data_IF_074925629086
#
_entry.id   IF_074925629086
#
_cell.length_a   1.000
_cell.length_b   1.000
_cell.length_c   1.000
_cell.angle_alpha   90.00
_cell.angle_beta   90.00
_cell.angle_gamma   90.00
#
_symmetry.space_group_name_H-M   'P 1'
#
loop_
_entity.id
_entity.type
_entity.pdbx_description
1 polymer ?
#
# COMPACT_ATOMS: atom_id res chain seq x y z
N UNK A 1 6.21 -8.23 10.42
CA UNK A 1 6.34 -7.42 9.53
C UNK A 1 7.17 -5.79 10.05
N UNK A 2 7.85 -5.32 9.39
CA UNK A 2 8.62 -4.28 9.59
C UNK A 2 7.60 -2.95 9.43
N UNK A 3 8.10 -1.91 10.44
CA UNK A 3 7.02 -0.77 10.62
C UNK A 3 7.76 0.13 9.08
N UNK A 4 6.40 0.64 7.99
CA UNK A 4 6.46 1.44 7.09
C UNK A 4 5.96 2.69 6.83
N UNK A 5 6.30 3.69 6.11
CA UNK A 5 5.06 4.93 6.07
C UNK A 5 4.42 4.48 4.83
N UNK A 6 3.42 5.20 4.70
CA UNK A 6 2.24 4.83 3.82
C UNK A 6 3.03 5.02 2.34
N UNK A 7 3.78 6.22 2.07
CA UNK A 7 4.94 6.07 0.91
C UNK A 7 6.07 5.27 0.31
N UNK A 8 6.27 4.66 1.40
CA UNK A 8 7.39 3.33 1.68
C UNK A 8 6.53 2.13 1.06
N UNK A 9 5.29 1.82 1.81
CA UNK A 9 4.21 0.70 1.07
C UNK A 9 3.75 1.09 -0.68
N UNK A 10 3.32 2.38 -0.69
CA UNK A 10 3.33 2.31 -2.01
C UNK A 10 4.19 2.74 -3.18
N UNK A 11 5.59 2.66 -3.08
CA UNK A 11 6.84 1.99 -3.89
C UNK A 11 6.63 0.95 -4.11
N UNK A 12 6.99 -0.08 -2.85
CA UNK A 12 6.88 -1.19 -3.06
C UNK A 12 5.60 -2.08 -3.85
N UNK A 13 4.22 -1.61 -3.35
CA UNK A 13 2.85 -2.26 -4.41
C UNK A 13 2.83 -1.69 -5.97
N UNK A 14 4.02 -0.15 -6.06
CA UNK A 14 3.86 -0.26 -7.39
C UNK A 14 5.20 -0.85 -8.00
N UNK A 15 5.71 -1.78 -7.37
CA UNK A 15 7.06 -2.25 -8.07
C UNK A 15 6.73 -4.00 -8.15
N UNK A 16 5.35 -4.29 -7.74
CA UNK A 16 4.61 -5.07 -8.19
C UNK A 16 3.58 -5.20 -8.60
N UNK A 17 3.08 -4.17 -9.53
CA UNK A 17 2.24 -4.17 -10.39
C UNK A 17 1.12 -2.90 -10.10
N UNK A 18 1.39 -2.47 -8.96
CA UNK A 18 0.06 -1.35 -8.46
C UNK A 18 0.23 -0.47 -9.26
N UNK A 19 -0.92 0.09 -9.62
CA UNK A 19 -0.84 1.76 -10.46
C UNK A 19 -1.79 2.85 -9.49
N UNK A 20 -0.87 4.01 -9.35
CA UNK A 20 -2.14 5.06 -8.62
C UNK A 20 -2.98 5.30 -9.65
N UNK A 21 -4.30 5.29 -9.09
CA UNK A 21 -5.42 5.78 -10.09
C UNK A 21 -6.24 7.31 -9.56
N UNK A 22 -6.19 7.46 -8.36
CA UNK A 22 -6.24 9.22 -7.67
C UNK A 22 -6.00 8.91 -6.53
N UNK A 23 -5.75 10.66 -5.90
CA UNK A 23 -5.73 10.82 -4.61
C UNK A 23 -6.58 12.03 -4.26
N UNK A 24 -7.15 11.08 -3.07
CA UNK A 24 -8.37 11.73 -2.31
C UNK A 24 -7.66 12.56 -0.99
N UNK A 25 -7.32 13.47 -1.19
CA UNK A 25 -6.95 14.15 0.20
C UNK A 25 -5.59 13.34 0.34
N UNK A 26 -5.68 13.21 1.87
CA UNK A 26 -4.03 11.94 1.76
C UNK A 26 -3.94 10.67 1.96
N UNK A 27 -5.14 10.38 1.05
CA UNK A 27 -5.35 8.96 0.60
C UNK A 27 -4.96 8.74 -0.82
N UNK A 28 -4.30 7.33 -1.01
CA UNK A 28 -3.55 7.75 -2.60
C UNK A 28 -4.26 6.07 -2.84
N UNK A 29 -4.92 6.19 -3.68
CA UNK A 29 -5.99 5.02 -4.27
C UNK A 29 -5.32 4.50 -5.27
N UNK A 30 -4.82 2.96 -5.30
CA UNK A 30 -3.97 2.06 -5.90
C UNK A 30 -5.49 0.71 -6.60
N UNK A 31 -4.75 0.50 -7.96
CA UNK A 31 -5.50 -0.66 -8.68
C UNK A 31 -4.15 -1.58 -9.23
N UNK A 32 -4.70 -2.91 -9.67
CA UNK A 32 -4.10 -3.57 -10.35
C UNK A 32 -4.63 -4.25 -11.79
N UNK A 33 -4.23 -4.64 -12.79
CA UNK A 33 -4.60 -4.90 -13.88
C UNK A 33 -5.22 -6.30 -13.33
N UNK A 34 -6.73 -6.57 -13.83
CA UNK A 34 -7.11 -8.00 -13.26
C UNK A 34 -7.31 -7.81 -12.01
N UNK A 35 -7.67 -7.01 -11.49
CA UNK A 35 -8.10 -7.45 -9.80
C UNK A 35 -9.50 -6.26 -9.81
N UNK A 36 -10.10 -6.37 -9.35
CA UNK A 36 -11.33 -5.33 -8.51
C UNK A 36 -10.56 -4.92 -7.53
N UNK A 37 -9.54 -4.97 -6.59
CA UNK A 37 -9.60 -5.19 -5.76
C UNK A 37 -8.67 -3.54 -5.48
N UNK A 38 -9.11 -2.67 -4.71
CA UNK A 38 -8.28 -0.96 -4.63
C UNK A 38 -7.72 -1.24 -3.06
N UNK A 39 -6.55 -0.26 -3.62
CA UNK A 39 -5.86 -0.32 -2.03
C UNK A 39 -5.59 1.38 -1.93
N UNK A 40 -6.32 1.04 -0.65
CA UNK A 40 -6.11 2.63 -0.09
C UNK A 40 -5.70 3.41 0.99
N UNK A 41 -4.27 4.36 0.40
CA UNK A 41 -3.14 3.96 1.48
C UNK A 41 -2.84 5.70 2.00
N UNK A 42 -3.40 5.80 3.11
CA UNK A 42 -2.87 6.94 3.95
C UNK A 42 -1.27 7.64 3.94
N UNK A 43 -1.11 8.83 3.28
CA UNK A 43 0.10 9.35 3.14
C UNK A 43 0.38 10.47 4.01
N UNK A 44 0.98 10.57 5.26
CA UNK A 44 1.27 11.61 5.50
C UNK A 44 2.88 12.15 6.07
N UNK A 45 3.55 12.13 4.93
CA UNK A 45 4.61 12.62 4.88
C UNK A 45 5.54 11.34 5.15
N UNK A 46 6.42 11.18 5.99
CA UNK A 46 7.38 9.68 6.46
C UNK A 46 6.48 8.84 7.45
N UNK A 47 4.69 9.64 8.00
CA UNK A 47 4.43 8.70 9.13
C UNK A 47 4.24 7.70 8.69
N UNK A 48 4.27 6.81 10.07
CA UNK A 48 4.35 4.67 9.67
C UNK A 48 3.02 4.52 9.70
N UNK A 49 2.58 3.53 8.82
CA UNK A 49 0.97 3.15 9.20
C UNK A 49 1.08 2.46 10.46
N UNK A 50 -0.34 2.49 10.76
CA UNK A 50 -0.86 1.65 11.67
C UNK A 50 -0.62 0.34 11.60
N UNK A 51 0.36 -0.90 12.50
CA UNK A 51 0.43 -2.33 12.08
C UNK A 51 -1.01 -2.84 11.56
N UNK A 52 -1.99 -2.78 12.16
CA UNK A 52 -3.15 -3.43 11.52
C UNK A 52 -3.60 -2.83 10.51
N UNK A 53 -3.57 -1.42 9.86
CA UNK A 53 -3.87 -1.11 8.16
C UNK A 53 -2.29 -1.99 7.64
N UNK A 54 -1.55 -2.15 7.84
CA UNK A 54 -0.40 -2.51 7.44
C UNK A 54 -0.38 -3.40 6.92
N UNK A 55 -0.91 -4.23 8.09
CA UNK A 55 -1.25 -6.09 7.76
C UNK A 55 -2.34 -6.25 6.62
N UNK A 56 -3.75 -5.54 6.55
CA UNK A 56 -4.98 -5.58 6.18
C UNK A 56 -4.15 -5.21 5.01
N UNK A 57 -3.62 -4.45 4.56
CA UNK A 57 -3.19 -3.69 3.20
C UNK A 57 -2.21 -4.65 2.58
N UNK A 58 -1.46 -5.27 3.15
CA UNK A 58 -0.07 -6.09 2.73
C UNK A 58 -1.00 -7.35 2.59
N UNK A 59 -2.13 -8.08 3.06
CA UNK A 59 -2.37 -9.27 2.43
C UNK A 59 -3.49 -9.18 1.51
N UNK A 60 -3.94 -7.71 1.42
CA UNK A 60 -5.03 -7.76 -0.25
C UNK A 60 -4.31 -7.48 -1.57
N UNK A 61 -2.85 -6.80 -1.02
CA UNK A 61 -2.04 -6.79 -2.00
C UNK A 61 -1.11 -8.16 -2.77
N UNK A 62 -1.50 -9.05 -2.16
CA UNK A 62 -1.04 -10.64 -2.58
C UNK A 62 0.70 -10.23 -2.67
N UNK A 63 1.37 -9.43 -2.43
CA UNK A 63 2.34 -9.34 -2.39
C UNK A 63 3.14 -10.41 -1.31
N UNK A 64 4.01 -11.48 -1.45
CA UNK A 64 4.60 -12.05 -0.48
C UNK A 64 5.21 -11.45 0.87
N UNK A 65 4.93 -11.72 2.26
CA UNK A 65 5.13 -11.29 3.40
C UNK A 65 6.84 -10.75 3.89
N UNK A 66 7.37 -12.21 2.70
CA UNK A 66 8.83 -11.34 2.99
C UNK A 66 9.38 -10.51 2.11
N UNK A 67 8.61 -10.18 1.51
CA UNK A 67 8.84 -8.61 1.12
C UNK A 67 8.64 -7.49 2.12
N UNK A 68 7.99 -7.89 2.82
CA UNK A 68 7.44 -6.40 4.32
C UNK A 68 8.30 -6.67 5.25
N UNK A 69 9.46 -7.06 4.99
CA UNK A 69 10.64 -7.40 6.31
C UNK A 69 11.82 -6.41 6.40
#
# INVERSE_FOLDING_TARGET
>A
MKSMSGREFARLIERHGWTLLRVQGSHHIYGKPGSVVRLSIPIHGSKPLKTGLLRHLAKLSEIPESEFR
#
